data_IF_701627913966
#
_entry.id   IF_701627913966
#
_cell.length_a   1.000
_cell.length_b   1.000
_cell.length_c   1.000
_cell.angle_alpha   90.00
_cell.angle_beta   90.00
_cell.angle_gamma   90.00
#
_symmetry.space_group_name_H-M   'P 1'
#
loop_
_entity.id
_entity.type
_entity.pdbx_description
1 polymer ?
#
# COMPACT_ATOMS: atom_id res chain seq x y z
N UNK A 1 -16.50 -10.28 -6.18
CA UNK A 1 -16.73 -9.20 -5.87
C UNK A 1 -17.50 -8.62 -6.38
N UNK A 2 -19.03 -8.16 -6.52
CA UNK A 2 -19.31 -7.11 -8.04
C UNK A 2 -18.59 -5.96 -8.27
N UNK A 3 -18.71 -5.71 -9.72
CA UNK A 3 -17.73 -5.12 -10.69
C UNK A 3 -18.84 -4.82 -11.58
N UNK A 4 -18.59 -2.95 -12.06
CA UNK A 4 -19.79 -2.40 -13.12
C UNK A 4 -19.50 -2.76 -14.65
N UNK A 5 -18.99 -3.92 -14.49
CA UNK A 5 -18.02 -4.12 -15.52
C UNK A 5 -18.63 -3.83 -17.28
N UNK A 6 -19.97 -4.01 -16.97
CA UNK A 6 -21.13 -3.67 -17.72
C UNK A 6 -21.99 -2.95 -17.60
N UNK A 7 -22.37 -1.85 -18.09
CA UNK A 7 -23.62 -1.10 -17.42
C UNK A 7 -24.67 -0.85 -18.14
N UNK A 8 -26.20 -0.61 -18.09
CA UNK A 8 -27.23 -0.56 -18.93
C UNK A 8 -27.11 1.29 -19.02
N UNK A 9 -27.19 1.35 -20.14
CA UNK A 9 -28.06 3.06 -20.33
C UNK A 9 -28.78 3.19 -21.53
N UNK A 10 -29.93 3.63 -21.23
CA UNK A 10 -31.18 3.79 -21.89
C UNK A 10 -31.69 2.35 -22.59
N UNK A 11 -30.83 1.18 -21.80
CA UNK A 11 -31.62 -0.19 -22.05
C UNK A 11 -31.01 -1.47 -23.13
N UNK A 12 -29.59 -0.39 -23.46
CA UNK A 12 -28.21 -1.37 -23.90
C UNK A 12 -27.30 -1.02 -23.17
N UNK A 13 -26.33 -2.69 -23.00
CA UNK A 13 -25.49 -3.09 -22.66
C UNK A 13 -23.94 -2.15 -22.73
N UNK A 14 -23.40 -1.49 -22.01
CA UNK A 14 -22.10 -0.67 -22.77
C UNK A 14 -21.34 -1.40 -21.22
N UNK A 15 -20.07 -1.92 -22.53
CA UNK A 15 -19.32 -2.13 -21.65
C UNK A 15 -17.98 -1.13 -21.04
N UNK A 16 -17.54 -0.95 -20.04
CA UNK A 16 -16.89 -0.40 -19.37
C UNK A 16 -15.62 -0.61 -18.51
N UNK A 17 -15.90 -0.93 -17.41
CA UNK A 17 -14.79 -0.94 -16.13
C UNK A 17 -13.71 -2.19 -16.78
N UNK A 18 -12.43 -2.01 -16.97
CA UNK A 18 -11.89 -3.66 -17.47
C UNK A 18 -12.29 -3.90 -19.07
N UNK A 19 -13.31 -3.69 -19.49
CA UNK A 19 -13.90 -4.36 -20.48
C UNK A 19 -13.67 -3.27 -21.98
N UNK A 20 -13.70 -2.47 -21.70
CA UNK A 20 -13.46 -1.71 -23.16
C UNK A 20 -13.98 -0.02 -22.44
N UNK A 21 -12.92 0.92 -23.58
CA UNK A 21 -13.26 2.78 -23.04
C UNK A 21 -14.95 3.07 -23.98
N UNK A 22 -15.24 4.23 -23.61
CA UNK A 22 -15.84 4.72 -24.12
C UNK A 22 -16.01 6.30 -24.28
N UNK A 23 -16.81 6.46 -25.42
CA UNK A 23 -16.18 8.27 -25.77
C UNK A 23 -17.92 9.11 -26.07
N UNK A 24 -17.95 9.58 -25.30
CA UNK A 24 -19.19 10.56 -25.30
C UNK A 24 -19.18 12.05 -26.49
N UNK A 25 -20.24 12.72 -27.37
CA UNK A 25 -19.84 13.63 -27.83
C UNK A 25 -21.31 13.89 -27.55
N UNK A 26 -21.95 15.66 -28.18
CA UNK A 26 -22.60 15.77 -28.39
C UNK A 26 -23.26 15.83 -30.30
N UNK A 27 -24.68 15.85 -30.40
CA UNK A 27 -24.39 16.22 -31.69
C UNK A 27 -25.01 17.49 -32.22
N UNK A 28 -25.22 18.34 -31.40
CA UNK A 28 -26.08 19.48 -30.98
C UNK A 28 -25.54 20.64 -30.45
N UNK A 29 -24.07 20.16 -29.48
CA UNK A 29 -24.09 21.35 -28.25
C UNK A 29 -24.66 21.56 -27.08
N UNK A 30 -25.50 20.87 -27.08
CA UNK A 30 -26.24 21.08 -25.86
C UNK A 30 -26.52 20.68 -24.84
N UNK A 31 -25.35 20.45 -24.56
CA UNK A 31 -24.61 19.58 -23.07
C UNK A 31 -25.64 18.20 -22.37
N UNK A 32 -26.18 17.38 -23.60
CA UNK A 32 -26.27 16.20 -23.11
C UNK A 32 -25.41 14.91 -22.94
N UNK A 33 -23.89 15.31 -23.75
CA UNK A 33 -23.19 14.34 -23.80
C UNK A 33 -22.23 14.23 -22.18
N UNK A 34 -22.73 15.41 -21.60
CA UNK A 34 -22.02 15.55 -19.87
C UNK A 34 -22.94 15.12 -18.97
N UNK A 35 -24.76 15.10 -19.24
CA UNK A 35 -25.44 13.93 -18.45
C UNK A 35 -24.93 13.07 -18.74
N UNK A 36 -24.98 12.11 -19.75
CA UNK A 36 -24.53 11.17 -19.99
C UNK A 36 -23.03 10.93 -19.41
N UNK A 37 -22.03 10.86 -19.67
CA UNK A 37 -20.68 10.78 -18.59
C UNK A 37 -21.25 11.17 -17.34
N UNK A 38 -21.95 11.43 -16.46
CA UNK A 38 -22.82 11.70 -15.35
C UNK A 38 -22.98 10.55 -15.16
N UNK A 39 -24.10 9.93 -15.71
CA UNK A 39 -24.80 8.96 -15.32
C UNK A 39 -23.58 7.51 -15.70
N UNK A 40 -22.86 7.23 -16.74
CA UNK A 40 -22.07 6.76 -16.72
C UNK A 40 -20.79 6.21 -14.89
N UNK A 41 -20.66 7.57 -14.90
CA UNK A 41 -19.65 7.69 -13.54
C UNK A 41 -20.36 7.71 -12.40
N UNK A 42 -21.83 7.84 -12.10
CA UNK A 42 -22.76 7.15 -11.11
C UNK A 42 -23.29 5.73 -10.99
N UNK A 43 -23.59 5.34 -12.41
CA UNK A 43 -23.64 3.52 -12.61
C UNK A 43 -22.39 3.22 -12.13
N UNK A 44 -20.77 3.49 -12.75
CA UNK A 44 -19.77 2.40 -12.37
C UNK A 44 -19.51 2.76 -11.02
N UNK A 45 -19.83 3.95 -10.34
CA UNK A 45 -19.80 3.87 -8.67
C UNK A 45 -20.73 2.77 -7.64
N UNK A 46 -21.79 3.54 -8.29
CA UNK A 46 -23.39 2.50 -7.62
C UNK A 46 -23.16 1.00 -7.55
N UNK A 47 -22.59 0.53 -9.06
CA UNK A 47 -22.35 -0.74 -9.55
C UNK A 47 -21.39 -1.36 -8.90
N UNK A 48 -20.11 -0.73 -8.60
CA UNK A 48 -18.74 -1.26 -8.16
C UNK A 48 -18.49 -1.52 -6.44
N UNK A 49 -18.29 -2.37 -5.83
CA UNK A 49 -18.07 -2.32 -4.88
C UNK A 49 -16.99 -1.64 -4.27
N UNK A 50 -17.47 -0.37 -2.92
CA UNK A 50 -17.23 0.25 -2.79
C UNK A 50 -15.67 0.28 -2.37
N UNK A 51 -14.49 0.98 -2.97
CA UNK A 51 -13.17 0.64 -2.78
C UNK A 51 -12.40 -0.05 -3.46
N UNK A 52 -13.17 -0.48 -4.22
CA UNK A 52 -13.18 -1.29 -5.47
C UNK A 52 -12.51 -0.46 -7.08
N UNK A 53 -12.72 0.68 -7.30
CA UNK A 53 -12.92 1.70 -8.40
C UNK A 53 -12.26 2.77 -8.05
N UNK A 54 -11.38 2.88 -8.73
CA UNK A 54 -11.03 4.29 -8.67
C UNK A 54 -11.04 5.57 -9.62
N UNK A 55 -11.54 6.61 -9.39
CA UNK A 55 -12.16 7.81 -10.42
C UNK A 55 -11.30 8.79 -10.63
N UNK A 56 -10.68 9.03 -11.99
CA UNK A 56 -9.41 9.84 -12.14
C UNK A 56 -9.79 10.62 -13.11
N UNK A 57 -10.15 12.42 -13.02
CA UNK A 57 -11.12 12.85 -13.91
C UNK A 57 -9.92 14.02 -14.14
N UNK A 58 -9.33 13.92 -15.62
CA UNK A 58 -8.70 14.88 -16.17
C UNK A 58 -9.46 16.12 -16.99
N UNK A 59 -10.16 17.14 -16.35
CA UNK A 59 -10.89 18.06 -16.68
C UNK A 59 -10.24 19.60 -17.66
N UNK A 60 -10.01 19.23 -18.51
CA UNK A 60 -8.85 20.06 -19.60
C UNK A 60 -9.56 21.28 -20.22
N UNK A 61 -10.93 20.81 -19.87
CA UNK A 61 -12.15 21.65 -20.45
C UNK A 61 -13.10 22.64 -20.04
N UNK A 62 -12.45 22.48 -18.32
CA UNK A 62 -13.49 22.78 -17.28
C UNK A 62 -14.95 22.55 -17.49
N UNK A 63 -14.95 21.55 -17.60
CA UNK A 63 -17.01 21.20 -17.93
C UNK A 63 -17.32 20.87 -16.13
N UNK A 64 -16.69 21.11 -14.91
CA UNK A 64 -16.92 20.55 -14.01
C UNK A 64 -18.00 18.65 -14.28
N UNK A 65 -17.33 18.00 -14.85
CA UNK A 65 -18.19 16.75 -14.87
C UNK A 65 -18.31 15.82 -13.73
N UNK A 66 -17.36 16.00 -12.62
CA UNK A 66 -17.10 15.60 -11.39
C UNK A 66 -17.50 16.47 -10.80
N UNK A 67 -18.24 17.60 -10.60
CA UNK A 67 -18.50 18.10 -9.71
C UNK A 67 -19.49 17.76 -8.70
N UNK A 68 -20.80 16.62 -9.01
CA UNK A 68 -21.67 16.11 -8.01
C UNK A 68 -20.94 14.96 -7.16
N UNK A 69 -19.66 14.75 -7.34
CA UNK A 69 -19.48 13.57 -6.81
C UNK A 69 -18.24 14.15 -5.89
N UNK A 70 -17.94 15.00 -5.61
CA UNK A 70 -16.95 15.05 -4.68
C UNK A 70 -16.95 14.67 -3.38
N UNK A 71 -18.11 14.60 -2.72
CA UNK A 71 -18.27 14.06 -1.64
C UNK A 71 -17.86 12.71 -0.90
N UNK A 72 -17.50 11.63 -2.65
CA UNK A 72 -17.01 10.31 -2.95
C UNK A 72 -16.06 10.37 -1.51
N UNK A 73 -14.94 11.29 -1.29
CA UNK A 73 -14.07 10.95 -0.73
C UNK A 73 -14.47 10.97 1.20
N UNK A 74 -15.37 11.22 1.61
CA UNK A 74 -15.80 11.52 2.81
C UNK A 74 -15.62 9.89 3.19
N UNK A 75 -15.73 8.63 2.85
CA UNK A 75 -15.52 7.76 3.50
C UNK A 75 -13.82 7.34 3.92
N UNK A 76 -12.67 8.55 3.68
CA UNK A 76 -11.36 8.24 4.34
C UNK A 76 -10.78 7.48 3.29
N UNK A 77 -11.20 7.36 2.20
CA UNK A 77 -10.25 6.96 1.24
C UNK A 77 -10.16 7.57 -0.04
N UNK A 78 -9.30 7.85 -0.84
CA UNK A 78 -9.51 9.13 -2.25
C UNK A 78 -10.45 7.48 -3.50
N UNK A 79 -11.19 8.38 -3.48
CA UNK A 79 -12.11 7.61 -4.67
C UNK A 79 -11.62 8.05 -6.36
N UNK A 80 -12.08 9.62 -5.60
CA UNK A 80 -12.09 10.56 -6.96
C UNK A 80 -11.30 11.13 -6.65
N UNK A 81 -10.01 11.83 -8.00
CA UNK A 81 -9.37 12.82 -8.07
C UNK A 81 -9.74 13.56 -9.46
N UNK A 82 -9.60 14.88 -9.24
CA UNK A 82 -9.92 15.42 -10.18
C UNK A 82 -8.81 17.13 -10.65
N UNK A 83 -8.14 16.39 -11.56
CA UNK A 83 -6.95 17.21 -11.84
C UNK A 83 -7.31 18.12 -13.33
N UNK A 84 -7.08 19.47 -13.10
CA UNK A 84 -7.79 20.13 -13.83
C UNK A 84 -6.77 20.88 -15.04
N UNK A 85 -5.30 20.56 -14.34
CA UNK A 85 -4.26 20.95 -15.51
C UNK A 85 -3.32 19.71 -16.46
N UNK A 86 -2.71 20.86 -17.35
CA UNK A 86 -2.45 20.24 -18.47
C UNK A 86 -1.21 19.15 -18.10
N UNK A 87 -0.55 19.69 -17.16
CA UNK A 87 0.69 18.93 -16.39
C UNK A 87 0.57 18.11 -15.72
N UNK A 88 -0.48 17.93 -14.95
CA UNK A 88 -1.01 16.49 -14.59
C UNK A 88 -2.02 15.80 -15.12
N UNK A 89 -2.32 16.16 -16.22
CA UNK A 89 -2.23 14.72 -17.51
C UNK A 89 -1.29 14.15 -17.87
N UNK A 90 0.28 15.13 -18.15
CA UNK A 90 1.45 14.22 -18.51
C UNK A 90 1.52 12.95 -17.68
N UNK A 91 1.69 13.79 -16.65
CA UNK A 91 1.98 12.78 -14.95
C UNK A 91 1.30 11.94 -15.03
N UNK A 92 -0.16 12.17 -15.12
CA UNK A 92 -1.30 11.03 -14.80
C UNK A 92 -0.85 9.97 -16.13
N UNK A 93 -0.97 10.46 -17.62
CA UNK A 93 -0.51 8.86 -18.24
C UNK A 93 0.61 8.65 -18.36
N UNK A 94 1.32 9.05 -17.53
CA UNK A 94 3.05 8.45 -17.27
C UNK A 94 2.64 7.53 -16.47
N UNK A 95 2.06 8.04 -15.02
CA UNK A 95 1.74 6.86 -14.00
C UNK A 95 0.45 6.03 -14.62
N UNK A 96 -0.28 6.29 -15.37
CA UNK A 96 -0.89 4.69 -16.04
C UNK A 96 -0.58 4.00 -16.91
N UNK A 97 0.60 4.83 -17.49
CA UNK A 97 1.33 3.67 -18.63
C UNK A 97 2.23 2.74 -17.67
N UNK A 98 2.93 3.12 -15.95
CA UNK A 98 3.72 2.29 -15.35
C UNK A 98 2.92 1.49 -14.90
N UNK A 99 2.00 2.01 -14.09
CA UNK A 99 0.35 1.06 -13.65
C UNK A 99 0.30 -0.25 -14.64
N UNK A 100 -0.19 0.24 -15.94
CA UNK A 100 -0.69 -1.02 -16.98
C UNK A 100 0.49 -2.13 -16.97
N UNK A 101 1.87 -1.51 -17.62
CA UNK A 101 3.04 -2.66 -17.07
C UNK A 101 2.99 -3.71 -16.14
N UNK A 102 2.91 -2.90 -15.29
CA UNK A 102 3.05 -3.81 -13.50
C UNK A 102 2.00 -4.65 -13.77
N UNK A 103 0.99 -4.11 -14.13
CA UNK A 103 -0.25 -5.39 -13.89
C UNK A 103 -0.34 -6.31 -14.70
N UNK A 104 0.54 -5.83 -16.10
CA UNK A 104 0.45 -7.30 -16.75
C UNK A 104 1.38 -8.25 -17.02
N UNK A 105 2.52 -7.43 -16.21
CA UNK A 105 3.73 -8.27 -15.89
C UNK A 105 3.20 -9.33 -14.50
N UNK A 106 2.06 -9.09 -14.28
CA UNK A 106 1.34 -9.75 -12.90
C UNK A 106 0.73 -10.86 -13.40
N UNK A 107 -0.11 -10.23 -14.13
CA UNK A 107 -1.52 -10.77 -14.97
C UNK A 107 -1.24 -11.87 -15.81
N UNK A 108 0.25 -11.74 -16.74
CA UNK A 108 0.48 -12.12 -17.89
C UNK A 108 0.77 -13.67 -17.52
N UNK A 109 0.36 -14.75 -18.08
CA UNK A 109 0.32 -15.96 -17.93
C UNK A 109 -0.76 -16.69 -16.84
N UNK A 110 -1.54 -15.86 -16.46
CA UNK A 110 -2.18 -16.48 -15.51
C UNK A 110 -3.80 -16.25 -15.43
N UNK A 111 -3.88 -14.78 -16.07
CA UNK A 111 -5.44 -14.52 -16.81
C UNK A 111 -5.09 -14.03 -18.14
N UNK A 112 -6.54 -13.95 -18.89
CA UNK A 112 -6.52 -12.73 -20.02
C UNK A 112 -6.27 -11.27 -19.95
N UNK A 113 -7.25 -11.24 -18.38
CA UNK A 113 -7.22 -9.89 -18.16
C UNK A 113 -7.25 -9.79 -16.69
N UNK A 114 -7.25 -8.43 -16.01
CA UNK A 114 -6.89 -8.13 -14.71
C UNK A 114 -8.64 -8.54 -13.98
N UNK A 115 -10.07 -8.36 -15.04
CA UNK A 115 -11.26 -9.13 -14.55
C UNK A 115 -11.14 -10.35 -14.32
N UNK A 116 -10.79 -10.86 -14.94
CA UNK A 116 -10.63 -12.40 -14.78
C UNK A 116 -9.91 -13.13 -13.87
N UNK A 117 -8.63 -12.26 -13.57
CA UNK A 117 -7.70 -12.71 -12.41
C UNK A 117 -8.42 -12.60 -11.07
N UNK A 118 -9.15 -11.14 -11.06
CA UNK A 118 -9.70 -11.06 -9.65
C UNK A 118 -10.90 -12.11 -9.44
N UNK A 119 -11.87 -12.66 -10.21
CA UNK A 119 -12.61 -14.01 -10.23
C UNK A 119 -11.84 -14.75 -9.85
N UNK A 120 -10.73 -15.41 -10.19
CA UNK A 120 -9.83 -16.23 -9.68
C UNK A 120 -8.97 -16.40 -8.22
N UNK A 121 -9.05 -15.37 -7.64
CA UNK A 121 -8.17 -15.22 -6.44
C UNK A 121 -9.72 -14.65 -5.32
N UNK A 122 -9.03 -15.00 -4.26
CA UNK A 122 -10.32 -14.74 -3.08
C UNK A 122 -9.33 -13.28 -2.04
N UNK A 123 -8.68 -12.69 -2.36
CA UNK A 123 -7.88 -11.97 -1.90
C UNK A 123 -8.29 -10.00 -2.66
N UNK A 124 -8.40 -9.02 -2.14
CA UNK A 124 -8.07 -7.74 -3.03
C UNK A 124 -6.99 -7.85 -3.69
N UNK A 125 -7.08 -7.26 -4.90
CA UNK A 125 -6.03 -6.78 -6.16
C UNK A 125 -6.18 -5.37 -5.84
N UNK A 126 -5.34 -5.34 -7.00
CA UNK A 126 -5.21 -3.29 -7.84
C UNK A 126 -7.10 -3.28 -7.70
N UNK A 127 -7.15 -2.15 -7.78
CA UNK A 127 -8.52 -1.35 -7.62
C UNK A 127 -8.84 -0.92 -9.18
N UNK A 128 -9.88 -1.36 -10.01
CA UNK A 128 -10.35 -0.82 -11.28
C UNK A 128 -9.99 0.90 -11.22
N UNK A 129 -9.34 1.28 -12.37
CA UNK A 129 -9.09 3.44 -12.56
C UNK A 129 -10.41 3.51 -13.84
N UNK A 130 -11.14 4.12 -13.60
CA UNK A 130 -12.15 4.83 -14.63
C UNK A 130 -11.54 6.26 -14.93
N UNK A 131 -10.92 6.31 -15.77
CA UNK A 131 -10.12 7.71 -16.47
C UNK A 131 -10.75 8.18 -17.40
N UNK A 132 -11.85 9.31 -16.72
CA UNK A 132 -12.46 10.58 -17.38
C UNK A 132 -11.77 11.50 -17.70
N UNK A 133 -11.45 11.42 -19.46
CA UNK A 133 -10.83 12.72 -19.79
C UNK A 133 -11.89 13.79 -20.63
N UNK A 134 -11.84 14.69 -19.44
CA UNK A 134 -13.15 15.37 -20.22
C UNK A 134 -11.89 16.90 -21.26
N UNK A 135 -12.31 16.46 -22.52
CA UNK A 135 -11.23 17.60 -23.24
C UNK A 135 -11.02 17.01 -24.30
N UNK A 136 -11.67 18.09 -25.38
CA UNK A 136 -11.61 17.90 -26.91
C UNK A 136 -10.31 17.38 -27.73
N UNK A 137 -10.59 16.11 -27.53
CA UNK A 137 -9.56 15.04 -28.40
C UNK A 137 -8.73 15.85 -29.21
N UNK A 138 -9.20 16.37 -29.96
CA UNK A 138 -8.67 16.96 -31.83
C UNK A 138 -7.74 18.23 -31.18
N UNK A 139 -8.03 18.28 -30.26
CA UNK A 139 -6.97 20.32 -29.93
C UNK A 139 -5.85 19.81 -28.79
N UNK A 140 -5.74 18.36 -28.30
CA UNK A 140 -4.67 17.74 -27.84
C UNK A 140 -3.22 17.73 -28.19
N UNK A 141 -2.02 18.54 -27.88
CA UNK A 141 -1.27 18.08 -28.57
C UNK A 141 -1.05 16.72 -29.25
N UNK A 142 -0.84 16.67 -30.53
CA UNK A 142 -0.21 14.60 -31.08
C UNK A 142 0.45 14.05 -30.09
N UNK A 143 1.43 14.37 -29.36
CA UNK A 143 2.04 13.47 -28.24
C UNK A 143 1.24 12.94 -27.10
N UNK A 144 0.29 13.50 -26.92
CA UNK A 144 -0.81 13.77 -26.00
C UNK A 144 -1.89 12.51 -26.07
N UNK A 145 -1.90 12.95 -28.13
CA UNK A 145 -2.96 12.12 -28.19
C UNK A 145 -2.89 10.61 -28.42
N UNK A 146 -1.38 10.91 -29.00
CA UNK A 146 -0.80 9.07 -29.17
C UNK A 146 -0.59 8.56 -28.16
N UNK A 147 -0.04 8.98 -26.83
CA UNK A 147 -0.32 8.81 -25.34
C UNK A 147 -1.41 8.18 -25.07
N UNK A 148 -2.60 8.64 -24.94
CA UNK A 148 -3.99 8.65 -24.78
C UNK A 148 -4.38 7.04 -25.70
N UNK A 149 -3.68 6.91 -27.40
CA UNK A 149 -4.31 5.92 -27.94
C UNK A 149 -3.60 4.70 -27.29
N UNK A 150 -2.61 4.71 -27.17
CA UNK A 150 -1.30 3.68 -26.68
C UNK A 150 -1.94 3.18 -25.47
N UNK A 151 -2.56 3.80 -24.46
CA UNK A 151 -3.00 3.69 -23.34
C UNK A 151 -4.75 2.95 -23.74
N UNK A 152 -5.47 3.91 -24.30
CA UNK A 152 -6.74 2.96 -24.87
C UNK A 152 -6.45 1.51 -25.50
N UNK A 153 -5.62 1.21 -25.98
CA UNK A 153 -5.24 -0.42 -26.77
C UNK A 153 -4.83 -1.29 -25.19
N UNK A 154 -3.87 -0.72 -24.13
CA UNK A 154 -3.56 -1.60 -23.53
C UNK A 154 -4.48 -1.61 -21.88
N UNK A 155 -4.94 -0.53 -21.57
CA UNK A 155 -6.04 -0.33 -20.67
C UNK A 155 -6.64 -1.07 -19.88
N UNK A 156 -7.86 -1.47 -20.77
CA UNK A 156 -8.88 -2.12 -20.76
C UNK A 156 -8.28 -3.52 -20.07
N UNK A 157 -7.30 -4.81 -20.64
CA UNK A 157 -6.46 -5.35 -20.51
C UNK A 157 -5.86 -5.64 -18.77
N UNK A 158 -5.93 -4.19 -18.37
CA UNK A 158 -4.77 -4.03 -17.04
C UNK A 158 -5.98 -3.23 -16.16
N UNK A 159 -7.18 -3.67 -16.72
CA UNK A 159 -8.72 -2.60 -15.44
C UNK A 159 -8.22 -0.92 -15.53
N UNK A 160 -7.37 -1.13 -16.60
CA UNK A 160 -7.51 0.99 -16.92
C UNK A 160 -8.74 0.96 -17.97
N UNK A 161 -9.89 1.87 -17.52
CA UNK A 161 -10.78 1.95 -19.12
C UNK A 161 -10.86 3.60 -18.62
N UNK A 162 -11.42 4.06 -20.21
CA UNK A 162 -11.54 5.83 -20.55
C UNK A 162 -12.60 5.98 -20.78
N UNK A 163 -13.52 6.88 -19.84
CA UNK A 163 -14.51 7.81 -20.75
C UNK A 163 -14.06 9.11 -21.01
N UNK A 164 -14.04 8.97 -22.35
CA UNK A 164 -13.86 10.53 -22.70
C UNK A 164 -15.00 11.27 -23.15
N UNK A 165 -14.48 12.76 -22.60
CA UNK A 165 -16.09 13.29 -22.69
C UNK A 165 -15.67 14.66 -23.96
N UNK A 166 -16.25 14.79 -25.23
CA UNK A 166 -16.05 15.62 -25.67
C UNK A 166 -16.76 16.33 -26.05
N UNK A 167 -16.99 17.55 -25.79
CA UNK A 167 -18.19 19.01 -26.18
C UNK A 167 -18.27 19.28 -27.47
N UNK A 168 -16.98 18.77 -28.47
CA UNK A 168 -17.01 19.30 -30.00
C UNK A 168 -17.30 17.98 -30.96
N UNK A 169 -18.27 18.20 -32.01
CA UNK A 169 -18.62 17.03 -33.02
C UNK A 169 -17.48 17.05 -33.85
N UNK A 170 -16.84 15.80 -33.98
CA UNK A 170 -16.09 15.66 -35.45
C UNK A 170 -16.06 14.19 -35.22
N UNK A 171 -15.56 13.35 -36.11
CA UNK A 171 -14.70 12.02 -36.21
C UNK A 171 -13.66 12.23 -35.90
N UNK A 172 -13.46 11.65 -34.91
CA UNK A 172 -11.59 11.31 -34.67
C UNK A 172 -10.95 9.69 -35.06
N UNK A 173 -10.43 9.62 -36.06
CA UNK A 173 -9.91 8.43 -36.26
C UNK A 173 -9.15 7.57 -35.28
N UNK A 174 -8.71 7.77 -34.39
CA UNK A 174 -7.87 7.54 -33.25
C UNK A 174 -8.89 7.20 -32.11
N UNK A 175 -10.16 7.73 -31.82
CA UNK A 175 -10.91 6.94 -30.72
C UNK A 175 -11.61 6.19 -31.82
N UNK A 176 -12.33 6.14 -32.85
CA UNK A 176 -12.86 5.58 -33.99
C UNK A 176 -12.30 3.78 -33.62
N UNK A 177 -12.83 2.69 -32.89
CA UNK A 177 -12.16 1.04 -33.08
C UNK A 177 -11.80 1.02 -32.26
N UNK A 178 -11.28 1.98 -30.74
CA UNK A 178 -10.52 1.96 -29.65
C UNK A 178 -11.87 2.25 -28.34
N UNK A 179 -13.06 3.01 -29.01
CA UNK A 179 -13.99 3.15 -28.23
C UNK A 179 -15.20 3.30 -28.05
N UNK A 180 -16.14 2.28 -27.11
CA UNK A 180 -17.61 2.45 -27.70
C UNK A 180 -17.83 4.07 -27.84
N UNK A 181 -18.57 4.34 -29.08
CA UNK A 181 -18.95 5.65 -29.30
C UNK A 181 -20.52 5.67 -29.43
N UNK A 182 -20.47 7.15 -28.40
CA UNK A 182 -22.46 7.15 -28.38
C UNK A 182 -21.82 8.91 -28.48
N UNK A 183 -23.00 8.93 -29.26
CA UNK A 183 -23.64 10.22 -29.86
C UNK A 183 -25.08 10.98 -29.08
N UNK A 184 -24.60 11.74 -28.10
CA UNK A 184 -25.84 12.25 -28.05
C UNK A 184 -26.50 13.70 -28.61
N UNK A 185 -28.09 13.24 -28.12
CA UNK A 185 -29.42 14.46 -28.72
C UNK A 185 -30.22 14.41 -27.92
N UNK A 186 -30.11 15.92 -27.03
CA UNK A 186 -30.54 15.63 -25.56
C UNK A 186 -30.93 14.55 -25.03
N UNK A 187 -32.08 13.99 -24.83
CA UNK A 187 -32.41 12.73 -24.25
C UNK A 187 -31.84 11.14 -24.52
N UNK A 188 -31.64 11.44 -25.90
CA UNK A 188 -31.55 10.31 -26.40
C UNK A 188 -30.13 10.08 -27.18
N UNK A 189 -29.71 9.15 -26.82
CA UNK A 189 -28.64 8.42 -26.99
C UNK A 189 -28.23 7.18 -28.45
N UNK A 190 -27.04 7.54 -29.27
CA UNK A 190 -27.16 7.10 -30.55
C UNK A 190 -26.03 5.93 -30.43
N UNK A 191 -25.60 5.08 -31.30
CA UNK A 191 -24.29 4.42 -31.11
C UNK A 191 -23.85 5.04 -32.56
N UNK A 192 -22.36 4.45 -32.96
CA UNK A 192 -21.25 5.55 -34.04
C UNK A 192 -22.31 4.57 -35.37
N UNK A 193 -23.14 3.86 -35.30
CA UNK A 193 -24.03 3.65 -36.59
C UNK A 193 -25.66 5.00 -36.89
N UNK A 194 -25.83 5.41 -35.24
CA UNK A 194 -26.82 6.17 -35.62
C UNK A 194 -28.11 5.74 -35.31
N UNK A 195 -27.80 4.25 -34.60
CA UNK A 195 -28.85 3.70 -34.21
C UNK A 195 -29.10 4.18 -32.39
N UNK A 196 -30.53 4.73 -32.35
CA UNK A 196 -30.88 5.18 -30.86
C UNK A 196 -30.77 3.59 -29.75
N UNK A 197 -30.14 3.50 -29.33
CA UNK A 197 -29.73 2.94 -27.86
C UNK A 197 -30.64 2.86 -27.25
N UNK A 198 -31.23 4.42 -26.77
CA UNK A 198 -32.18 4.65 -25.26
C UNK A 198 -32.48 5.71 -25.44
N UNK A 199 -33.19 6.26 -24.57
CA UNK A 199 -33.33 7.68 -23.53
C UNK A 199 -32.55 7.53 -22.39
N UNK A 200 -31.83 8.73 -21.92
CA UNK A 200 -31.21 9.10 -20.31
C UNK A 200 -31.49 9.88 -20.51
N UNK A 201 -32.35 10.22 -19.21
CA UNK A 201 -32.68 11.51 -19.10
C UNK A 201 -31.26 12.36 -17.72
N UNK A 202 -31.23 13.57 -17.65
CA UNK A 202 -30.30 14.10 -17.35
C UNK A 202 -30.64 13.75 -15.62
N UNK A 203 -29.57 13.22 -15.30
CA UNK A 203 -30.31 12.92 -13.76
C UNK A 203 -29.52 14.41 -13.19
N UNK A 204 -30.58 14.31 -11.92
CA UNK A 204 -30.40 15.45 -10.95
C UNK A 204 -29.47 15.18 -10.26
N UNK A 205 -28.81 16.77 -10.24
CA UNK A 205 -27.58 17.18 -9.46
C UNK A 205 -27.68 16.43 -8.25
N UNK A 206 -29.03 16.06 -6.98
CA UNK A 206 -29.32 16.19 -5.64
C UNK A 206 -28.97 13.88 -6.11
N UNK A 207 -29.37 13.48 -7.01
CA UNK A 207 -29.08 11.82 -6.95
C UNK A 207 -27.84 11.71 -7.51
N UNK A 208 -26.94 12.33 -8.18
CA UNK A 208 -25.65 12.12 -8.44
C UNK A 208 -24.87 12.12 -7.36
N UNK A 209 -24.78 13.63 -6.10
CA UNK A 209 -24.71 13.67 -4.93
C UNK A 209 -25.04 12.52 -4.05
N UNK A 210 -26.29 12.01 -4.04
CA UNK A 210 -26.79 10.77 -3.49
C UNK A 210 -26.11 9.48 -3.39
N UNK A 211 -25.70 9.27 -4.62
CA UNK A 211 -24.66 8.09 -5.11
C UNK A 211 -23.40 8.49 -4.76
N UNK A 212 -22.62 9.31 -4.98
CA UNK A 212 -21.25 10.21 -4.11
C UNK A 212 -21.68 9.53 -2.63
N UNK A 213 -22.22 10.29 -1.64
CA UNK A 213 -22.84 10.26 -0.38
C UNK A 213 -22.84 8.62 0.21
N UNK A 214 -23.37 8.16 -0.61
CA UNK A 214 -23.80 6.21 -0.61
C UNK A 214 -22.78 5.77 -0.69
N UNK A 215 -21.98 5.95 -1.43
CA UNK A 215 -20.55 5.27 -1.76
C UNK A 215 -19.27 5.73 -0.33
N UNK A 216 -19.62 6.76 -0.40
CA UNK A 216 -18.52 7.24 0.73
C UNK A 216 -18.88 6.66 1.90
N UNK A 217 -20.42 6.46 2.23
CA UNK A 217 -20.77 5.57 3.43
C UNK A 217 -20.43 4.09 3.61
N UNK A 218 -20.19 3.59 2.66
CA UNK A 218 -20.22 2.40 2.20
C UNK A 218 -18.25 2.01 2.41
N UNK A 219 -18.02 2.99 1.51
CA UNK A 219 -16.49 2.51 2.06
C UNK A 219 -16.08 2.54 3.36
N UNK A 220 -16.41 3.72 4.27
CA UNK A 220 -16.48 4.15 5.87
C UNK A 220 -16.40 3.02 6.30
N UNK A 221 -17.73 2.16 6.07
CA UNK A 221 -18.68 0.76 6.81
C UNK A 221 -17.86 -0.57 6.46
N UNK A 222 -17.30 -0.89 4.88
CA UNK A 222 -17.08 -2.28 3.96
C UNK A 222 -15.94 -2.75 4.78
N UNK A 223 -16.21 -3.54 5.96
CA UNK A 223 -14.57 -4.34 6.38
C UNK A 223 -13.85 -4.61 5.50
N UNK A 224 -11.96 -4.06 5.22
CA UNK A 224 -11.54 -5.14 4.06
C UNK A 224 -11.38 -6.62 4.72
N UNK A 225 -11.74 -7.72 3.67
CA UNK A 225 -11.78 -8.88 4.40
C UNK A 225 -10.15 -8.77 4.25
N UNK A 226 -9.69 -9.76 5.75
CA UNK A 226 -8.60 -9.99 6.21
C UNK A 226 -7.59 -10.69 5.20
N UNK A 227 -6.71 -10.56 4.84
CA UNK A 227 -5.45 -11.62 3.39
C UNK A 227 -5.61 -12.88 4.51
N UNK A 228 -5.28 -13.71 3.55
CA UNK A 228 -4.74 -14.93 4.82
C UNK A 228 -3.20 -15.07 4.76
N UNK A 229 -2.34 -15.13 6.35
CA UNK A 229 -0.97 -14.87 5.85
C UNK A 229 -0.35 -16.04 4.48
N UNK A 230 -1.20 -16.87 4.32
CA UNK A 230 -0.40 -18.02 3.02
C UNK A 230 -0.42 -17.57 1.86
N UNK A 231 -1.15 -15.93 1.71
CA UNK A 231 -1.25 -15.53 0.21
C UNK A 231 0.11 -14.67 0.28
N UNK A 232 0.69 -14.10 1.77
CA UNK A 232 1.68 -12.78 2.03
C UNK A 232 3.01 -13.84 1.75
N UNK A 233 2.89 -15.00 2.56
CA UNK A 233 3.85 -15.97 2.89
C UNK A 233 3.91 -17.87 2.21
N UNK A 234 4.62 -17.88 1.71
CA UNK A 234 4.85 -19.74 1.15
C UNK A 234 5.10 -20.08 2.64
N UNK A 235 4.29 -21.14 3.33
CA UNK A 235 4.14 -21.71 3.86
C UNK A 235 4.59 -22.84 3.62
N UNK A 236 4.68 -23.63 2.63
CA UNK A 236 5.16 -24.86 1.60
C UNK A 236 6.32 -25.23 2.16
N UNK A 237 7.46 -24.50 2.35
CA UNK A 237 8.98 -24.47 2.25
C UNK A 237 9.40 -23.82 3.63
N UNK A 238 9.14 -24.20 4.60
CA UNK A 238 9.94 -23.19 5.91
C UNK A 238 12.08 -23.21 5.50
N UNK A 239 12.12 -22.66 6.36
CA UNK A 239 13.83 -22.24 6.65
C UNK A 239 14.71 -22.88 5.57
N UNK A 240 14.55 -22.16 4.16
CA UNK A 240 15.09 -22.06 3.14
C UNK A 240 15.48 -20.83 2.91
N UNK A 241 15.81 -19.82 3.67
CA UNK A 241 16.40 -18.23 3.19
C UNK A 241 17.92 -18.31 3.90
N UNK A 242 18.86 -17.93 3.35
CA UNK A 242 19.93 -17.65 3.86
C UNK A 242 19.83 -16.39 5.20
N UNK A 243 20.22 -15.97 5.80
CA UNK A 243 20.58 -14.57 6.65
C UNK A 243 22.20 -13.57 6.00
N UNK A 244 22.37 -14.44 5.67
CA UNK A 244 24.17 -13.61 4.71
C UNK A 244 23.39 -12.38 4.38
N UNK A 245 23.06 -12.12 3.67
CA UNK A 245 23.36 -10.70 3.28
C UNK A 245 21.98 -9.86 3.63
N UNK A 246 21.34 -10.65 4.99
CA UNK A 246 19.99 -9.64 5.36
C UNK A 246 19.01 -10.96 5.54
N UNK A 247 18.09 -10.31 6.50
CA UNK A 247 16.56 -10.58 7.17
C UNK A 247 15.76 -9.94 6.46
N UNK A 248 15.01 -10.79 5.58
CA UNK A 248 13.63 -10.53 4.42
C UNK A 248 12.15 -10.61 4.81
N UNK A 249 11.39 -10.08 4.99
CA UNK A 249 9.77 -10.18 5.71
C UNK A 249 8.98 -9.86 4.59
N UNK A 250 7.91 -10.19 5.08
CA UNK A 250 6.56 -9.93 3.79
C UNK A 250 5.68 -9.33 5.28
N UNK A 251 5.27 -8.37 4.61
CA UNK A 251 4.36 -7.10 5.13
C UNK A 251 2.77 -6.89 5.10
N UNK A 252 2.80 -7.64 4.00
CA UNK A 252 1.74 -7.88 3.16
C UNK A 252 1.38 -7.85 1.78
N UNK A 253 0.11 -7.23 1.03
CA UNK A 253 0.38 -7.26 -0.81
C UNK A 253 0.00 -5.84 -0.80
N UNK A 254 0.63 -4.99 -1.76
CA UNK A 254 0.18 -4.03 -3.09
C UNK A 254 -0.30 -4.35 -3.92
N UNK A 255 -1.30 -4.41 -4.11
CA UNK A 255 -2.32 -5.16 -5.75
C UNK A 255 -2.07 -6.29 -5.83
N UNK A 256 -1.09 -6.44 -6.68
CA UNK A 256 -0.74 -7.51 -6.68
C UNK A 256 0.40 -8.34 -6.59
N UNK A 257 1.13 -7.38 -6.19
CA UNK A 257 2.48 -7.59 -5.69
C UNK A 257 2.57 -7.94 -3.88
N UNK A 258 3.91 -8.59 -3.69
CA UNK A 258 4.21 -8.81 -2.25
C UNK A 258 5.03 -7.80 -1.65
N UNK A 259 4.85 -6.89 -0.76
CA UNK A 259 5.24 -5.85 -0.14
C UNK A 259 6.82 -6.84 0.63
N UNK A 260 7.75 -6.74 0.46
CA UNK A 260 9.12 -7.27 1.28
C UNK A 260 9.49 -6.34 1.73
N UNK A 261 10.12 -6.21 3.18
CA UNK A 261 11.37 -5.94 3.15
C UNK A 261 13.04 -6.68 3.75
N UNK A 262 13.48 -6.05 3.74
CA UNK A 262 15.37 -6.54 3.68
C UNK A 262 15.64 -5.71 4.78
N UNK A 263 16.25 -6.22 5.70
CA UNK A 263 16.85 -5.25 6.84
C UNK A 263 18.35 -5.93 6.97
N UNK A 264 19.31 -5.04 6.54
CA UNK A 264 20.58 -5.56 6.99
C UNK A 264 21.34 -5.80 5.82
N UNK A 265 20.84 -5.45 4.55
CA UNK A 265 20.96 -5.17 3.52
C UNK A 265 22.45 -3.83 3.30
N UNK A 266 23.35 -4.13 2.37
CA UNK A 266 24.28 -2.94 2.23
C UNK A 266 23.92 -2.33 1.28
N UNK A 267 22.91 -2.55 0.62
CA UNK A 267 22.45 -1.60 -0.68
C UNK A 267 21.43 -0.15 -0.16
N UNK A 268 20.56 -0.89 0.16
CA UNK A 268 19.35 -0.19 1.00
C UNK A 268 19.80 0.84 2.34
N UNK A 269 20.45 -0.17 3.03
CA UNK A 269 21.20 0.59 4.24
C UNK A 269 20.15 0.86 4.91
N UNK A 270 18.90 0.41 5.14
CA UNK A 270 17.94 -0.57 6.36
C UNK A 270 18.70 -1.09 7.27
N UNK A 271 18.83 -1.13 8.62
CA UNK A 271 18.89 -1.38 9.98
C UNK A 271 17.96 -1.96 11.07
N UNK A 272 17.26 -0.83 11.12
CA UNK A 272 16.30 -0.87 12.18
C UNK A 272 14.99 -0.27 11.90
N UNK A 273 13.84 -0.79 12.27
CA UNK A 273 12.21 -0.56 11.81
C UNK A 273 11.82 0.12 13.03
N UNK A 274 10.92 1.34 12.86
CA UNK A 274 9.85 2.01 13.34
C UNK A 274 8.45 1.80 13.31
N UNK A 275 7.83 1.50 13.71
CA UNK A 275 6.57 1.12 13.67
C UNK A 275 5.65 2.03 14.63
N UNK A 276 4.48 2.54 14.78
CA UNK A 276 3.74 3.42 14.93
C UNK A 276 2.05 3.09 14.73
N UNK A 277 0.80 3.43 15.41
CA UNK A 277 -0.25 3.21 14.87
C UNK A 277 -1.21 3.46 16.49
N UNK A 278 -2.49 4.26 16.23
CA UNK A 278 -3.02 4.33 17.12
C UNK A 278 -3.77 2.94 17.72
N UNK A 279 -4.63 2.69 18.55
CA UNK A 279 -4.90 1.59 19.92
C UNK A 279 -6.21 1.04 18.41
N UNK A 280 -6.26 0.06 18.24
CA UNK A 280 -6.58 -1.08 17.11
C UNK A 280 -6.59 -0.82 15.99
N UNK A 281 -5.80 -0.08 15.32
CA UNK A 281 -5.03 -0.46 14.23
C UNK A 281 -4.15 -0.91 13.34
N UNK A 282 -4.31 -2.21 14.17
CA UNK A 282 -3.55 -3.81 13.58
C UNK A 282 -2.06 -3.15 13.58
N UNK A 283 -1.24 -2.44 14.55
CA UNK A 283 -0.11 -2.74 15.17
C UNK A 283 0.47 -4.27 15.85
N UNK A 284 -0.16 -4.63 16.40
CA UNK A 284 0.26 -5.58 17.17
C UNK A 284 0.22 -7.06 15.80
N UNK A 285 -1.06 -7.17 14.92
CA UNK A 285 -1.25 -7.11 13.57
C UNK A 285 0.09 -8.10 12.78
N UNK A 286 0.74 -6.71 12.26
CA UNK A 286 1.73 -6.13 11.79
C UNK A 286 3.27 -6.43 12.22
N UNK A 287 3.68 -6.70 13.46
CA UNK A 287 4.49 -7.25 14.40
C UNK A 287 4.74 -8.45 14.06
N UNK A 288 3.46 -9.16 14.52
CA UNK A 288 2.87 -10.70 14.31
C UNK A 288 3.49 -11.29 12.84
N UNK A 289 2.96 -10.43 11.81
CA UNK A 289 2.85 -10.70 10.49
C UNK A 289 4.89 -10.47 10.47
N UNK A 290 5.23 -9.75 10.73
CA UNK A 290 6.75 -9.78 10.45
C UNK A 290 7.90 -10.78 11.36
N UNK A 291 6.93 -11.59 12.64
CA UNK A 291 7.63 -12.30 12.98
C UNK A 291 7.38 -13.96 12.67
N UNK A 292 5.99 -14.06 12.09
CA UNK A 292 5.96 -15.39 11.58
C UNK A 292 6.61 -15.50 10.28
N UNK A 293 6.32 -14.35 9.31
CA UNK A 293 7.77 -14.39 8.08
C UNK A 293 8.72 -15.06 8.29
N UNK A 294 9.41 -13.82 9.27
CA UNK A 294 10.82 -14.35 9.60
C UNK A 294 10.92 -15.33 9.99
N UNK A 295 10.08 -16.05 11.02
CA UNK A 295 10.11 -17.54 11.63
C UNK A 295 10.10 -18.68 10.37
N UNK A 296 9.33 -18.58 9.39
CA UNK A 296 8.88 -19.41 8.17
C UNK A 296 10.35 -19.36 7.18
N UNK A 297 10.61 -18.13 7.07
CA UNK A 297 11.88 -18.19 5.98
C UNK A 297 12.97 -18.80 6.63
N UNK A 298 13.58 -18.53 7.87
CA UNK A 298 15.16 -18.57 8.18
C UNK A 298 15.04 -19.68 9.31
N UNK A 299 15.46 -20.39 9.59
CA UNK A 299 15.87 -21.65 10.03
C UNK A 299 16.64 -21.01 11.83
N UNK A 300 16.30 -21.67 13.27
CA UNK A 300 16.75 -20.76 14.03
C UNK A 300 18.77 -20.70 14.04
N UNK A 301 19.25 -21.34 13.17
CA UNK A 301 20.94 -21.23 13.01
C UNK A 301 20.86 -19.84 12.13
N UNK A 302 20.16 -19.16 11.69
CA UNK A 302 20.20 -18.28 10.75
C UNK A 302 19.56 -16.90 11.61
N UNK A 303 18.53 -17.22 12.23
CA UNK A 303 18.09 -16.16 12.95
C UNK A 303 17.43 -16.48 14.06
N UNK A 304 17.88 -15.28 15.56
CA UNK A 304 17.98 -15.32 16.80
C UNK A 304 16.54 -14.43 17.11
N UNK A 305 15.55 -14.05 17.67
CA UNK A 305 14.45 -13.38 18.39
C UNK A 305 14.56 -13.01 19.58
N UNK A 306 14.55 -11.85 20.11
CA UNK A 306 14.79 -11.14 21.60
C UNK A 306 13.09 -10.27 21.19
N UNK A 307 12.33 -10.96 22.25
CA UNK A 307 11.03 -10.23 21.62
C UNK A 307 10.47 -9.90 23.39
N UNK A 308 10.33 -8.51 23.48
CA UNK A 308 9.83 -7.62 24.31
C UNK A 308 8.59 -7.14 24.60
N UNK A 309 7.80 -7.59 25.13
CA UNK A 309 6.17 -6.89 25.26
C UNK A 309 5.98 -5.60 26.74
N UNK A 310 5.96 -4.57 26.56
CA UNK A 310 5.60 -3.68 27.80
C UNK A 310 4.36 -3.41 28.39
N UNK A 311 3.40 -4.07 27.53
CA UNK A 311 1.95 -4.09 27.98
C UNK A 311 1.08 -5.04 27.41
N UNK A 312 1.36 -5.74 28.82
CA UNK A 312 0.19 -7.29 29.23
C UNK A 312 0.16 -8.39 28.53
N UNK A 313 1.64 -8.18 27.21
CA UNK A 313 1.89 -9.13 26.93
C UNK A 313 0.75 -9.52 25.20
N UNK A 314 -0.28 -8.46 25.27
CA UNK A 314 -1.10 -8.87 24.20
C UNK A 314 -0.80 -8.99 22.93
N UNK A 315 0.74 -8.31 22.51
CA UNK A 315 0.92 -8.82 20.60
C UNK A 315 1.68 -9.76 20.78
N UNK A 316 2.43 -9.92 21.83
CA UNK A 316 3.30 -11.14 21.96
C UNK A 316 3.01 -12.57 22.61
N UNK A 317 1.74 -12.62 22.83
CA UNK A 317 1.04 -13.77 23.80
C UNK A 317 0.99 -14.76 22.94
N UNK A 318 0.41 -15.08 21.59
CA UNK A 318 0.69 -16.00 20.55
C UNK A 318 1.70 -16.59 20.31
N UNK A 319 2.95 -16.25 20.91
CA UNK A 319 4.30 -16.77 20.33
C UNK A 319 4.66 -17.23 22.04
N UNK A 320 3.78 -17.36 22.97
CA UNK A 320 3.94 -17.92 24.23
C UNK A 320 4.40 -19.66 24.69
N UNK A 321 5.02 -20.43 25.42
CA UNK A 321 5.04 -21.79 25.06
C UNK A 321 3.17 -22.45 25.13
N UNK A 322 3.58 -23.53 23.88
CA UNK A 322 1.70 -24.03 23.84
C UNK A 322 1.71 -24.79 25.15
N UNK A 323 0.43 -25.86 24.86
CA UNK A 323 0.11 -26.55 26.06
C UNK A 323 0.76 -27.93 26.74
N UNK A 324 2.04 -27.57 25.64
CA UNK A 324 3.19 -28.84 25.41
C UNK A 324 4.08 -28.01 26.20
N UNK A 325 3.93 -26.97 26.47
CA UNK A 325 5.48 -26.25 26.98
C UNK A 325 6.87 -26.03 25.93
N UNK A 326 6.42 -26.16 24.49
CA UNK A 326 7.18 -25.94 23.26
C UNK A 326 7.15 -24.22 23.38
N UNK A 327 8.46 -24.25 23.22
CA UNK A 327 8.99 -22.83 22.83
C UNK A 327 8.98 -22.59 21.09
N UNK A 328 9.03 -21.03 21.21
CA UNK A 328 9.30 -20.95 19.40
C UNK A 328 11.06 -20.92 19.10
N UNK A 329 11.26 -21.76 18.36
CA UNK A 329 12.63 -22.47 18.72
C UNK A 329 13.75 -21.25 18.07
N UNK A 330 13.52 -20.13 17.69
CA UNK A 330 13.65 -19.00 17.06
C UNK A 330 13.70 -17.69 18.63
N UNK A 331 13.25 -17.85 19.76
CA UNK A 331 13.28 -17.14 20.95
C UNK A 331 14.63 -17.02 21.35
N UNK A 332 15.15 -16.77 21.84
CA UNK A 332 16.45 -16.60 22.60
C UNK A 332 15.20 -15.55 24.00
N UNK A 333 14.57 -14.77 23.23
CA UNK A 333 14.40 -14.35 24.81
C UNK A 333 12.56 -13.86 24.44
N UNK A 334 12.04 -14.39 25.84
CA UNK A 334 10.17 -13.75 25.50
C UNK A 334 10.15 -13.27 26.73
N UNK A 335 9.69 -11.60 26.62
CA UNK A 335 9.19 -10.52 27.80
C UNK A 335 7.61 -10.37 27.54
N UNK A 336 6.96 -11.19 27.99
CA UNK A 336 5.44 -11.04 28.06
C UNK A 336 5.46 -10.37 29.44
N UNK A 337 4.09 -9.21 29.35
CA UNK A 337 4.58 -8.08 30.28
C UNK A 337 5.64 -7.66 30.77
N UNK A 338 7.17 -7.33 30.24
CA UNK A 338 8.43 -6.69 30.49
C UNK A 338 8.18 -5.74 31.50
N UNK A 339 9.09 -6.29 32.75
CA UNK A 339 9.49 -4.81 32.78
C UNK A 339 10.74 -4.16 32.65
N UNK A 340 10.35 -2.12 33.33
CA UNK A 340 11.56 -1.91 32.22
C UNK A 340 13.06 -2.36 32.99
N UNK A 341 12.87 -2.75 34.64
CA UNK A 341 14.45 -3.19 34.41
C UNK A 341 15.24 -4.64 33.68
N UNK A 342 14.38 -5.19 33.68
CA UNK A 342 14.65 -6.68 32.63
C UNK A 342 14.67 -6.05 30.71
N UNK A 343 13.99 -5.13 30.51
CA UNK A 343 14.50 -4.49 28.96
C UNK A 343 15.84 -3.69 29.14
N UNK A 344 16.00 -2.99 30.07
CA UNK A 344 17.54 -2.58 30.14
C UNK A 344 18.45 -3.69 30.65
N UNK A 345 18.36 -4.79 31.09
CA UNK A 345 18.95 -6.32 31.18
C UNK A 345 19.25 -6.28 29.92
N UNK A 346 18.27 -6.84 28.88
CA UNK A 346 18.24 -7.37 27.75
C UNK A 346 19.25 -6.47 26.49
N UNK A 347 19.05 -5.28 26.57
CA UNK A 347 20.02 -4.38 26.30
C UNK A 347 21.58 -4.51 26.28
N UNK A 348 21.77 -4.48 27.91
CA UNK A 348 23.33 -4.52 28.42
C UNK A 348 23.46 -6.13 27.72
N UNK A 349 22.85 -7.08 27.66
CA UNK A 349 23.02 -8.71 27.29
C UNK A 349 23.33 -8.02 25.63
N UNK A 350 22.60 -7.64 25.25
CA UNK A 350 23.08 -7.36 23.16
C UNK A 350 24.23 -6.70 23.43
N UNK A 351 24.66 -5.52 24.21
CA UNK A 351 25.78 -5.06 24.02
C UNK A 351 27.07 -6.25 24.29
N UNK A 352 26.52 -6.87 25.29
CA UNK A 352 27.98 -8.28 25.67
C UNK A 352 28.07 -8.82 23.78
N UNK A 353 26.81 -9.30 23.50
CA UNK A 353 26.99 -10.05 22.30
C UNK A 353 27.49 -9.75 20.91
N UNK A 354 27.47 -7.62 20.88
CA UNK A 354 27.78 -7.54 20.36
C UNK A 354 29.43 -7.09 20.18
N UNK A 355 29.72 -7.26 21.62
CA UNK A 355 31.46 -7.15 21.73
C UNK A 355 31.78 -8.40 21.48
N UNK A 356 31.36 -9.75 21.67
CA UNK A 356 31.87 -10.66 21.33
C UNK A 356 31.95 -10.65 20.25
N UNK A 357 30.91 -10.57 19.11
CA UNK A 357 31.07 -10.80 17.69
C UNK A 357 32.03 -9.76 17.16
N UNK A 358 32.09 -8.52 17.35
CA UNK A 358 33.14 -7.80 16.92
C UNK A 358 35.01 -7.90 17.47
N UNK A 359 34.78 -8.72 18.69
CA UNK A 359 36.29 -9.88 19.00
C UNK A 359 36.21 -10.82 17.75
N UNK A 360 35.52 -11.75 17.54
CA UNK A 360 35.74 -12.60 16.40
C UNK A 360 35.59 -12.11 14.93
N UNK A 361 35.29 -10.76 14.76
CA UNK A 361 35.34 -10.19 13.54
C UNK A 361 36.91 -9.88 13.41
N UNK A 362 37.28 -9.17 14.72
CA UNK A 362 39.01 -8.57 14.05
C UNK A 362 39.78 -9.89 14.14
N UNK A 363 39.54 -11.05 15.00
CA UNK A 363 40.23 -11.90 15.25
C UNK A 363 41.06 -12.98 13.36
N UNK A 364 39.41 -12.51 13.20
CA UNK A 364 38.98 -13.49 11.48
C UNK A 364 39.53 -11.99 10.92
N UNK A 365 39.64 -11.02 10.99
CA UNK A 365 40.22 -9.69 10.18
C UNK A 365 39.27 -9.27 8.86
N UNK A 366 37.69 -9.26 9.58
CA UNK A 366 36.36 -8.84 8.93
C UNK A 366 36.08 -7.84 9.63
N UNK A 367 34.81 -6.93 9.17
CA UNK A 367 34.03 -5.67 9.80
C UNK A 367 33.12 -6.16 9.80
N UNK A 368 32.02 -7.04 8.84
CA UNK A 368 30.83 -7.12 9.34
C UNK A 368 30.28 -8.91 9.11
N UNK A 369 29.37 -8.90 9.68
CA UNK A 369 28.35 -10.32 9.55
C UNK A 369 28.72 -10.98 8.48
N UNK A 370 28.21 -10.14 7.08
CA UNK A 370 28.50 -10.67 6.03
C UNK A 370 29.64 -11.38 5.44
N UNK A 371 31.05 -10.36 5.49
CA UNK A 371 32.08 -10.35 5.79
C UNK A 371 32.46 -11.95 6.35
N UNK A 372 32.29 -11.71 7.54
CA UNK A 372 32.42 -13.32 8.28
C UNK A 372 31.94 -14.41 7.93
N UNK A 373 30.37 -14.42 7.78
CA UNK A 373 29.84 -15.76 6.86
C UNK A 373 30.43 -16.00 5.64
N UNK A 374 30.61 -14.55 4.62
CA UNK A 374 31.40 -15.45 3.79
C UNK A 374 32.65 -16.16 3.61
N UNK A 375 33.60 -15.66 4.61
CA UNK A 375 34.76 -16.56 4.89
C UNK A 375 34.77 -17.66 5.65
N UNK A 376 33.54 -18.11 6.48
CA UNK A 376 33.09 -19.21 7.12
C UNK A 376 32.17 -19.75 7.17
N UNK A 377 31.51 -20.03 5.62
CA UNK A 377 30.21 -20.12 5.15
C UNK A 377 30.08 -22.30 6.47
N UNK A 378 30.57 -22.79 6.97
CA UNK A 378 30.25 -23.90 8.00
C UNK A 378 30.38 -23.16 9.25
N UNK A 379 30.23 -21.67 9.81
CA UNK A 379 30.49 -21.75 10.95
C UNK A 379 29.32 -20.34 11.17
N UNK A 380 27.59 -20.93 10.73
CA UNK A 380 26.76 -19.73 10.72
C UNK A 380 26.94 -18.76 12.27
N UNK A 381 26.55 -17.58 12.02
CA UNK A 381 26.68 -16.41 13.33
C UNK A 381 24.68 -15.97 12.69
N UNK A 382 24.27 -16.53 13.34
CA UNK A 382 22.86 -16.00 13.48
C UNK A 382 22.73 -14.10 13.19
N UNK A 383 21.27 -14.18 12.28
CA UNK A 383 21.31 -12.22 12.71
C UNK A 383 20.10 -12.33 13.88
N UNK A 384 20.61 -10.62 14.68
CA UNK A 384 19.20 -10.88 15.77
C UNK A 384 18.65 -9.75 15.46
N UNK A 385 17.08 -10.18 15.44
CA UNK A 385 16.30 -9.38 15.81
C UNK A 385 15.22 -8.91 16.79
N UNK A 386 15.68 -7.89 17.51
CA UNK A 386 15.21 -7.03 19.00
C UNK A 386 13.99 -6.88 18.50
N UNK A 387 12.92 -7.23 18.98
CA UNK A 387 11.29 -6.44 18.95
C UNK A 387 10.93 -6.01 20.26
N UNK A 388 10.42 -4.54 19.92
CA UNK A 388 10.28 -4.17 21.77
C UNK A 388 8.91 -3.48 21.38
N UNK A 389 8.03 -3.95 21.35
CA UNK A 389 6.32 -3.46 21.67
C UNK A 389 6.22 -2.83 23.01
N UNK A 390 5.74 -1.73 22.70
CA UNK A 390 5.48 -0.55 23.62
C UNK A 390 6.90 0.20 24.15
N UNK A 391 8.03 0.90 23.47
CA UNK A 391 8.85 0.61 23.64
C UNK A 391 8.98 2.11 24.72
N UNK A 392 8.16 3.01 24.56
CA UNK A 392 8.13 4.14 25.17
C UNK A 392 7.99 3.91 26.82
N UNK A 393 7.41 2.67 26.78
CA UNK A 393 7.04 2.19 28.59
C UNK A 393 8.78 2.20 29.07
N UNK A 394 9.88 1.98 28.38
CA UNK A 394 11.33 2.17 29.15
C UNK A 394 11.63 3.40 29.58
N UNK A 395 10.44 4.52 29.23
CA UNK A 395 11.23 5.96 29.63
C UNK A 395 9.86 6.65 30.13
N UNK A 396 9.00 5.62 30.91
CA UNK A 396 7.42 5.95 31.42
C UNK A 396 8.07 6.95 32.65
N UNK A 397 8.82 7.07 33.56
CA UNK A 397 9.45 8.14 34.50
C UNK A 397 10.51 8.09 33.98
N UNK A 398 10.92 9.42 34.72
CA UNK A 398 11.88 10.39 34.26
C UNK A 398 13.14 10.29 35.57
N UNK A 399 13.39 9.15 35.51
CA UNK A 399 14.59 8.26 36.59
C UNK A 399 15.84 8.20 36.33
N UNK A 400 16.65 7.33 36.64
CA UNK A 400 17.91 6.90 35.88
C UNK A 400 17.63 5.66 35.42
N UNK A 401 16.64 5.34 35.78
CA UNK A 401 16.78 3.74 34.97
C UNK A 401 16.55 4.48 33.58
N UNK A 402 15.55 5.16 32.96
CA UNK A 402 15.32 5.36 31.67
C UNK A 402 16.40 6.46 31.15
N UNK A 403 17.06 7.09 31.96
CA UNK A 403 18.47 7.37 31.76
C UNK A 403 18.96 6.51 30.89
N UNK A 404 19.37 5.51 31.61
CA UNK A 404 20.35 4.62 31.37
C UNK A 404 20.01 3.66 30.12
N UNK A 405 18.28 3.42 30.36
CA UNK A 405 18.01 2.92 28.59
C UNK A 405 17.95 3.88 27.50
N UNK A 406 17.74 5.00 27.57
CA UNK A 406 17.71 5.75 26.60
C UNK A 406 19.73 5.88 25.50
N UNK A 407 20.72 5.78 26.91
CA UNK A 407 22.20 5.41 26.49
C UNK A 407 22.78 4.58 26.02
N UNK A 408 22.02 3.20 26.91
CA UNK A 408 22.10 1.90 25.47
C UNK A 408 21.22 1.36 24.50
N UNK A 409 20.05 2.60 24.45
CA UNK A 409 19.58 2.34 23.10
C UNK A 409 20.29 3.32 21.81
N UNK A 410 20.40 4.33 22.67
CA UNK A 410 21.61 5.33 21.31
C UNK A 410 23.02 4.33 20.93
N UNK A 411 23.53 3.65 21.75
CA UNK A 411 24.70 3.02 21.71
C UNK A 411 24.15 1.34 20.86
N UNK A 412 23.00 1.05 21.43
CA UNK A 412 22.72 -0.14 20.13
C UNK A 412 22.14 0.54 18.78
N UNK A 413 21.79 1.44 18.54
CA UNK A 413 21.46 1.29 17.44
C UNK A 413 22.54 2.14 16.31
N UNK A 414 23.56 2.69 16.98
CA UNK A 414 24.75 3.41 16.69
C UNK A 414 25.37 1.83 16.06
N UNK A 415 25.68 1.07 16.94
CA UNK A 415 26.81 -0.06 16.70
C UNK A 415 26.27 -1.45 16.26
N UNK A 416 25.39 -1.93 16.43
CA UNK A 416 24.43 -3.31 16.37
C UNK A 416 24.39 -3.79 14.43
N UNK A 417 24.91 -2.63 13.48
CA UNK A 417 24.66 -3.01 12.16
C UNK A 417 25.79 -3.80 11.83
N UNK A 418 26.73 -3.46 12.05
CA UNK A 418 28.11 -4.25 11.51
C UNK A 418 28.18 -5.66 12.54
N UNK A 419 27.63 -6.41 13.03
CA UNK A 419 27.14 -7.28 14.03
C UNK A 419 26.01 -8.32 13.86
N UNK A 420 25.01 -7.37 12.61
CA UNK A 420 23.74 -8.14 12.29
C UNK A 420 22.71 -8.14 13.27
N UNK A 421 22.77 -7.02 14.19
CA UNK A 421 21.73 -7.01 15.62
C UNK A 421 21.07 -6.25 14.63
N UNK A 422 19.33 -6.51 14.64
CA UNK A 422 18.59 -5.06 14.38
C UNK A 422 17.59 -4.95 15.10
N UNK A 423 16.87 -3.54 15.50
CA UNK A 423 15.85 -2.88 16.42
C UNK A 423 14.97 -2.93 15.49
N UNK A 424 13.49 -3.63 15.86
CA UNK A 424 12.19 -3.32 15.32
C UNK A 424 11.49 -2.51 17.04
N UNK A 425 11.12 -1.23 16.83
CA UNK A 425 10.03 -0.46 18.09
C UNK A 425 9.24 -0.26 17.78
N UNK A 426 8.28 -0.90 18.31
CA UNK A 426 6.71 -0.64 18.34
C UNK A 426 6.47 0.65 19.14
N UNK A 427 5.40 1.24 18.85
CA UNK A 427 4.70 2.76 20.17
C UNK A 427 3.35 2.66 19.18
N UNK A 428 2.92 3.04 20.56
CA UNK A 428 1.21 4.10 20.00
C UNK A 428 1.32 5.33 19.33
N UNK A 429 2.48 5.95 20.70
CA UNK A 429 3.27 7.58 20.30
C UNK A 429 4.86 7.52 19.92
N UNK A 430 5.09 8.65 19.49
CA UNK A 430 6.46 9.20 19.67
C UNK A 430 6.69 10.15 20.29
N UNK A 431 5.46 10.90 20.08
CA UNK A 431 5.77 12.77 20.06
C UNK A 431 5.36 12.38 22.07
N UNK A 432 6.13 13.39 23.12
CA UNK A 432 6.06 13.75 24.13
C UNK A 432 6.76 12.81 25.11
N UNK A 433 8.04 11.57 24.52
CA UNK A 433 8.14 10.91 25.28
C UNK A 433 9.56 11.79 26.50
N UNK A 434 9.13 11.98 27.42
CA UNK A 434 10.01 13.20 28.10
C UNK A 434 11.48 12.34 28.76
N UNK A 435 11.57 11.09 28.29
CA UNK A 435 12.69 10.18 28.97
C UNK A 435 14.12 10.14 27.60
N UNK A 436 13.40 10.94 26.71
CA UNK A 436 13.82 10.70 25.22
C UNK A 436 14.35 12.20 24.66
N UNK A 437 13.71 13.56 25.32
CA UNK A 437 13.77 14.82 24.77
C UNK A 437 14.96 15.31 24.22
N UNK A 438 16.22 14.62 24.80
CA UNK A 438 17.73 15.24 24.70
C UNK A 438 18.48 14.54 23.43
N UNK A 439 17.55 12.81 23.36
CA UNK A 439 18.37 11.90 22.83
C UNK A 439 17.04 11.38 21.52
N UNK A 440 15.96 11.40 21.42
CA UNK A 440 14.96 11.18 20.47
C UNK A 440 15.52 11.07 18.98
N UNK A 441 15.73 12.72 18.92
CA UNK A 441 16.23 12.55 17.10
C UNK A 441 17.63 11.55 16.93
N UNK A 442 18.56 11.56 17.80
CA UNK A 442 19.74 10.83 17.50
C UNK A 442 19.19 9.82 17.36
N UNK A 443 18.12 8.60 17.90
CA UNK A 443 17.80 7.08 17.95
C UNK A 443 17.02 7.16 16.49
N UNK A 444 16.22 8.04 16.68
CA UNK A 444 14.85 7.88 15.49
C UNK A 444 15.90 8.13 13.97
N UNK A 445 16.75 9.50 14.19
CA UNK A 445 17.75 9.24 12.89
C UNK A 445 18.22 7.66 12.19
N UNK A 446 18.41 6.57 13.50
CA UNK A 446 19.02 5.02 13.01
C UNK A 446 18.01 4.50 12.37
N UNK A 447 16.70 4.78 12.45
CA UNK A 447 15.31 3.92 12.14
C UNK A 447 15.14 4.98 10.41
N UNK A 448 15.86 4.40 9.09
CA UNK A 448 15.44 4.52 8.24
C UNK A 448 14.60 4.09 7.59
N UNK A 449 14.04 2.69 8.06
CA UNK A 449 12.27 2.40 7.92
C UNK A 449 11.71 2.37 9.06
N UNK A 450 10.07 2.79 8.69
CA UNK A 450 9.37 3.72 9.42
C UNK A 450 8.24 3.32 8.93
N UNK A 451 7.48 2.63 9.41
CA UNK A 451 5.88 2.13 9.26
C UNK A 451 5.13 2.87 10.05
N UNK A 452 3.77 3.99 9.45
CA UNK A 452 3.23 4.43 10.32
C UNK A 452 1.25 3.99 10.11
N UNK A 453 0.68 3.01 11.12
CA UNK A 453 -0.53 2.57 10.87
C UNK A 453 -1.48 4.63 10.91
N UNK A 454 -3.11 4.01 10.86
CA UNK A 454 -3.49 5.04 11.23
C UNK A 454 -3.52 5.64 12.06
N UNK A 455 -2.82 7.25 12.19
CA UNK A 455 -2.53 7.76 13.66
C UNK A 455 -2.93 9.08 13.34
N UNK A 456 -2.91 9.82 14.74
CA UNK A 456 -3.01 11.60 14.61
C UNK A 456 -2.18 11.77 13.73
N UNK A 457 -3.23 13.16 12.98
CA UNK A 457 -1.95 14.03 12.31
C UNK A 457 -0.54 14.49 12.41
N UNK A 458 -0.61 14.94 13.89
CA UNK A 458 0.80 15.47 14.82
C UNK A 458 1.48 13.64 14.40
N UNK A 459 1.51 12.95 15.19
CA UNK A 459 2.09 11.68 15.00
C UNK A 459 2.59 11.20 13.61
N UNK A 460 1.63 11.11 12.82
CA UNK A 460 2.03 10.69 11.44
C UNK A 460 3.19 11.68 10.71
N UNK A 461 3.13 13.18 11.16
CA UNK A 461 4.12 13.87 10.77
C UNK A 461 5.46 13.97 11.55
N UNK A 462 5.47 13.43 12.65
CA UNK A 462 6.39 13.52 13.81
C UNK A 462 7.17 11.55 12.98
N UNK A 463 6.43 11.42 13.22
CA UNK A 463 6.77 9.61 12.23
C UNK A 463 7.45 9.83 10.82
N UNK A 464 6.93 10.36 10.27
CA UNK A 464 7.22 10.88 8.33
C UNK A 464 7.49 12.15 8.31
N UNK A 465 7.65 12.82 8.14
CA UNK A 465 8.69 14.21 8.42
C UNK A 465 9.88 14.86 8.48
N UNK A 466 10.11 13.59 9.29
CA UNK A 466 12.03 14.01 9.63
C UNK A 466 12.94 13.73 8.43
N UNK A 467 12.83 14.82 7.42
CA UNK A 467 14.17 15.32 6.98
C UNK A 467 14.65 14.52 6.37
N UNK A 468 14.56 14.37 4.77
CA UNK A 468 15.63 14.55 4.18
C UNK A 468 16.37 15.87 3.65
#
# INVERSE_FOLDING_TARGET
MPVADQVSLGGAGIDLIGRGNVWVEDSVLDGASQAVAQALIALALGGTTPGQLEVIVLDDSLTGVASPFQDVNGGGQKILDVLPGRDDLLATLAYLRAHIQGVNNVVQGRAPCLLEFRRQVDYPVESFKLVVLAADFSLLPERIQNEVAVLLKAGPRAGVTFLIHSMSMGVNEFLTGMCTHLTCQGTTVLDASGRRLGRVPAPGAQELIGVAQQVARQVGTTPMAPIAFSTVQDLTRPWRASSADGITFSLGRYGLSRVEVTLGDEVNQRHNVLVTGAVGQGKSNLVSVIVHSLCQRYSPEELELYLLDFKEGVTLKPLAPNGRGEFLPHARVLGLDADREYGVHVLRHLLRTYRRRMARFKETGVQSIRQYRALRPARTMARILVVIDEFQMLFADNDSLAREAADLLVRSVRLFRAAGIHLLLASQTISGISGLRAKGDSIFAQFPLRMSLKNTAQESEAILSQHN
#
